data_IF_557715179368
#
_entry.id   IF_557715179368
#
_cell.length_a   1.000
_cell.length_b   1.000
_cell.length_c   1.000
_cell.angle_alpha   90.00
_cell.angle_beta   90.00
_cell.angle_gamma   90.00
#
_symmetry.space_group_name_H-M   'P 1'
#
loop_
_entity.id
_entity.type
_entity.pdbx_description
1 polymer ?
#
# COMPACT_ATOMS: atom_id res chain seq x y z
N UNK A 1 9.66 10.85 74.48
CA UNK A 1 8.62 10.42 73.44
C UNK A 1 9.03 10.85 71.63
N UNK A 2 9.49 10.02 71.24
CA UNK A 2 9.97 10.95 69.40
C UNK A 2 8.83 10.60 68.43
N UNK A 3 8.52 12.25 67.90
CA UNK A 3 7.67 12.37 66.80
C UNK A 3 7.81 11.42 66.07
N UNK A 4 6.74 10.91 65.14
CA UNK A 4 7.20 10.21 64.22
C UNK A 4 7.20 10.99 62.92
N UNK A 5 8.68 10.83 62.31
CA UNK A 5 8.77 11.34 60.91
C UNK A 5 7.77 11.04 59.65
N UNK A 6 6.74 11.85 59.60
CA UNK A 6 6.18 11.93 58.30
C UNK A 6 7.05 11.67 57.16
N UNK A 7 6.59 10.99 56.30
CA UNK A 7 7.57 10.77 55.00
C UNK A 7 7.16 11.73 54.23
N UNK A 8 7.93 12.53 53.52
CA UNK A 8 7.72 13.53 52.26
C UNK A 8 6.55 13.00 51.25
N UNK A 9 5.64 13.87 51.62
CA UNK A 9 4.41 13.13 50.42
C UNK A 9 5.62 13.13 48.81
N UNK A 10 4.78 12.06 48.08
CA UNK A 10 5.67 12.23 47.20
C UNK A 10 5.84 13.39 46.02
N UNK A 11 7.00 13.63 45.32
CA UNK A 11 6.95 14.57 44.53
C UNK A 11 5.45 14.70 43.67
N UNK A 12 4.60 15.58 43.27
CA UNK A 12 3.57 15.43 42.31
C UNK A 12 4.30 15.09 41.02
N UNK A 13 3.98 14.84 40.02
CA UNK A 13 4.90 15.17 38.96
C UNK A 13 4.06 15.78 37.84
N UNK A 14 4.76 16.69 37.18
CA UNK A 14 4.43 18.16 36.05
C UNK A 14 4.10 16.71 35.12
N UNK A 15 2.98 17.41 33.94
CA UNK A 15 2.67 16.70 32.86
C UNK A 15 3.93 15.97 31.97
N UNK A 16 5.14 16.69 31.71
CA UNK A 16 6.29 16.74 31.21
C UNK A 16 6.63 15.56 31.74
N UNK A 17 7.13 15.51 33.15
CA UNK A 17 7.80 14.28 33.91
C UNK A 17 6.72 13.26 34.11
N UNK A 18 5.64 13.03 33.46
CA UNK A 18 4.40 12.19 33.51
C UNK A 18 4.73 11.46 32.45
N UNK A 19 5.11 12.29 31.41
CA UNK A 19 5.02 11.74 29.45
C UNK A 19 6.53 11.11 29.94
N UNK A 20 7.69 11.53 30.57
CA UNK A 20 9.51 10.51 30.71
C UNK A 20 8.99 9.75 31.68
N UNK A 21 8.04 9.74 32.08
CA UNK A 21 8.15 8.44 32.85
C UNK A 21 7.36 7.34 32.78
N UNK A 22 6.36 8.05 31.49
CA UNK A 22 5.92 6.97 30.90
C UNK A 22 6.83 6.34 29.53
N UNK A 23 7.43 7.12 29.26
CA UNK A 23 8.26 6.45 27.78
C UNK A 23 9.50 5.40 28.40
N UNK A 24 9.88 5.83 29.24
CA UNK A 24 10.91 5.14 30.43
C UNK A 24 10.22 3.86 30.49
N UNK A 25 8.84 3.76 31.08
CA UNK A 25 8.32 2.32 31.21
C UNK A 25 7.68 1.68 29.78
N UNK A 26 7.41 2.63 28.91
CA UNK A 26 7.29 1.91 27.32
C UNK A 26 8.72 1.29 26.55
N UNK A 27 9.87 2.01 27.10
CA UNK A 27 10.96 1.18 27.03
C UNK A 27 11.57 -0.15 27.66
N UNK A 28 11.00 -0.25 29.10
CA UNK A 28 11.41 -1.31 29.57
C UNK A 28 10.10 -2.50 29.39
N UNK A 29 8.90 -1.92 29.03
CA UNK A 29 7.72 -3.57 28.64
C UNK A 29 8.15 -3.67 27.46
N UNK A 30 8.46 -2.75 26.11
CA UNK A 30 8.78 -3.27 25.03
C UNK A 30 9.84 -2.51 24.55
N UNK A 31 10.70 -2.76 24.88
CA UNK A 31 12.41 -2.16 24.20
C UNK A 31 12.48 -2.60 23.08
N UNK A 32 11.68 -3.82 21.98
CA UNK A 32 11.97 -3.83 20.32
C UNK A 32 11.23 -2.71 20.09
N UNK A 33 10.57 -2.27 20.92
CA UNK A 33 9.46 -0.69 20.10
C UNK A 33 10.41 0.67 20.24
N UNK A 34 10.96 0.51 21.18
CA UNK A 34 11.81 1.96 21.93
C UNK A 34 11.90 3.29 20.93
N UNK A 35 12.39 2.32 19.53
CA UNK A 35 12.57 3.61 18.53
C UNK A 35 11.07 4.14 18.05
N UNK A 36 9.81 3.13 17.85
CA UNK A 36 8.67 4.32 17.60
C UNK A 36 8.78 5.27 18.74
N UNK A 37 8.61 5.11 19.77
CA UNK A 37 8.38 5.88 21.16
C UNK A 37 9.47 7.22 21.47
N UNK A 38 10.73 7.14 20.85
CA UNK A 38 11.78 7.88 20.68
C UNK A 38 11.60 8.64 19.70
N UNK A 39 10.93 8.40 18.34
CA UNK A 39 10.25 9.41 16.76
C UNK A 39 9.82 10.34 17.72
N UNK A 40 8.97 10.18 17.93
CA UNK A 40 7.47 11.00 18.69
C UNK A 40 8.25 12.74 19.40
N UNK A 41 8.15 13.43 18.48
CA UNK A 41 8.53 14.89 19.07
C UNK A 41 7.38 15.17 19.59
N UNK A 42 7.30 15.67 21.00
CA UNK A 42 5.98 16.32 22.16
C UNK A 42 6.05 17.65 21.95
N UNK A 43 4.78 18.10 21.94
CA UNK A 43 4.58 18.84 22.09
C UNK A 43 2.81 19.62 22.38
N UNK A 44 2.88 20.48 23.47
CA UNK A 44 1.72 20.88 24.51
C UNK A 44 0.72 21.56 23.78
N UNK A 45 -0.50 21.26 23.53
CA UNK A 45 -1.07 21.82 23.12
C UNK A 45 -3.09 21.79 23.64
N UNK A 46 -3.93 23.14 23.98
CA UNK A 46 -4.59 23.15 24.28
C UNK A 46 -5.64 22.41 23.03
N UNK A 47 -5.55 22.55 21.85
CA UNK A 47 -6.28 22.47 20.40
C UNK A 47 -6.65 21.03 20.73
N UNK A 48 -5.85 20.17 21.36
CA UNK A 48 -6.08 18.66 21.50
C UNK A 48 -6.93 18.65 22.51
N UNK A 49 -8.15 17.37 22.54
CA UNK A 49 -8.40 16.65 24.10
C UNK A 49 -7.83 15.72 24.94
N UNK A 50 -7.19 15.06 24.30
CA UNK A 50 -6.21 14.08 24.50
C UNK A 50 -4.79 13.77 24.14
N UNK A 51 -4.55 12.99 23.58
CA UNK A 51 -3.24 12.79 22.72
C UNK A 51 -3.28 12.90 21.01
N UNK A 52 -2.77 13.23 20.47
CA UNK A 52 -3.34 13.02 19.16
C UNK A 52 -1.80 13.10 18.07
N UNK A 53 -1.04 12.15 17.61
CA UNK A 53 -0.37 11.71 16.07
C UNK A 53 -0.40 12.41 15.31
N UNK A 54 0.54 12.68 14.69
CA UNK A 54 0.38 13.40 12.75
C UNK A 54 0.98 12.18 11.92
N UNK A 55 1.27 12.14 11.42
CA UNK A 55 2.12 12.02 10.06
C UNK A 55 3.53 11.65 9.80
N UNK A 56 3.57 13.11 10.35
CA UNK A 56 4.95 13.67 10.52
C UNK A 56 5.51 13.28 11.98
N UNK A 57 5.14 12.48 12.61
CA UNK A 57 5.37 11.85 14.30
C UNK A 57 5.74 13.26 15.24
N UNK A 58 4.84 14.12 14.81
CA UNK A 58 4.71 15.00 16.16
C UNK A 58 3.64 14.87 17.01
N UNK A 59 3.56 14.43 18.14
CA UNK A 59 2.47 14.15 19.36
C UNK A 59 2.00 15.24 19.90
N UNK A 60 0.78 15.82 19.60
CA UNK A 60 0.28 17.21 20.82
C UNK A 60 -0.77 16.32 21.52
N UNK A 61 0.24 16.58 22.63
CA UNK A 61 -0.79 16.91 24.02
C UNK A 61 -1.47 17.38 24.79
N UNK A 62 -2.41 17.56 25.70
CA UNK A 62 -2.92 18.28 26.48
C UNK A 62 -2.66 17.99 27.75
N UNK A 63 -2.29 19.22 28.51
CA UNK A 63 -1.39 19.37 29.65
C UNK A 63 -2.26 18.75 30.73
N UNK A 64 -3.39 19.28 30.81
CA UNK A 64 -4.80 18.94 31.78
C UNK A 64 -5.52 17.52 31.48
N UNK A 65 -4.87 16.58 30.98
CA UNK A 65 -5.25 15.27 30.34
C UNK A 65 -4.05 14.52 31.20
N UNK A 66 -3.00 14.80 30.82
CA UNK A 66 -2.08 13.80 31.33
C UNK A 66 -1.60 14.02 32.74
N UNK A 67 -2.30 15.35 33.28
CA UNK A 67 -2.71 15.23 34.59
C UNK A 67 -3.19 14.33 35.33
N UNK A 68 -4.39 13.91 34.59
CA UNK A 68 -5.41 12.54 34.86
C UNK A 68 -4.86 11.39 34.76
N UNK A 69 -3.54 10.79 34.50
CA UNK A 69 -3.37 9.65 34.17
C UNK A 69 -2.65 9.43 34.87
N UNK A 70 -1.72 8.27 35.15
CA UNK A 70 -1.27 7.25 35.64
C UNK A 70 -0.20 7.35 34.88
N UNK A 71 0.63 7.10 35.73
CA UNK A 71 2.22 6.46 34.50
C UNK A 71 1.96 5.63 33.29
N UNK A 72 1.20 4.58 34.00
CA UNK A 72 0.59 3.24 33.19
C UNK A 72 -0.18 3.44 32.15
N UNK A 73 -1.01 4.21 32.67
CA UNK A 73 -1.97 4.98 31.78
C UNK A 73 -0.91 5.71 30.60
N UNK A 74 -0.58 6.58 30.77
CA UNK A 74 0.12 7.68 30.19
C UNK A 74 1.17 6.56 29.59
N UNK A 75 1.63 5.88 29.86
CA UNK A 75 3.04 4.52 29.46
C UNK A 75 1.99 3.78 27.70
N UNK A 76 0.54 3.71 28.09
CA UNK A 76 -0.23 2.69 27.15
C UNK A 76 -0.98 3.78 25.66
N UNK A 77 -0.72 5.35 26.35
CA UNK A 77 -1.15 6.24 25.67
C UNK A 77 -0.18 6.64 24.91
N UNK A 78 1.00 6.58 24.99
CA UNK A 78 2.12 6.76 24.47
C UNK A 78 2.31 5.46 23.58
N UNK A 79 2.47 4.75 23.85
CA UNK A 79 2.39 2.86 22.95
C UNK A 79 1.25 3.55 21.61
N UNK A 80 -0.06 3.67 22.36
CA UNK A 80 -1.11 3.52 21.43
C UNK A 80 -0.96 4.49 19.68
N UNK A 81 -0.27 5.85 20.56
CA UNK A 81 -0.33 7.19 19.64
C UNK A 81 1.13 6.71 18.64
N UNK A 82 2.51 5.56 19.00
CA UNK A 82 2.97 5.11 17.92
C UNK A 82 2.62 4.12 17.46
N UNK A 83 1.56 3.17 17.64
CA UNK A 83 1.27 2.14 16.91
C UNK A 83 0.36 2.84 15.74
N UNK A 84 -0.31 4.12 15.92
CA UNK A 84 -1.19 4.98 14.37
C UNK A 84 -0.01 4.68 13.39
N UNK A 85 1.62 5.55 13.86
CA UNK A 85 2.32 5.93 13.12
C UNK A 85 3.11 4.26 12.77
N UNK A 86 3.28 3.31 13.35
CA UNK A 86 4.20 2.42 12.73
C UNK A 86 2.95 1.62 12.07
N UNK A 87 1.39 1.36 12.19
CA UNK A 87 0.82 0.42 11.52
C UNK A 87 0.67 1.38 10.35
N UNK A 88 0.47 2.82 10.21
CA UNK A 88 0.78 4.09 8.55
C UNK A 88 -1.06 3.98 8.43
N UNK A 89 -1.42 4.00 9.57
CA UNK A 89 -2.94 4.23 9.58
C UNK A 89 -3.13 5.34 8.94
N UNK A 90 -2.74 6.25 8.68
CA UNK A 90 -2.62 7.58 7.90
C UNK A 90 -2.91 7.68 6.27
N UNK A 91 -1.61 6.72 5.88
CA UNK A 91 -1.07 6.13 4.50
C UNK A 91 -2.41 5.35 4.13
N UNK A 92 -3.03 3.86 5.17
CA UNK A 92 -3.64 3.16 4.70
C UNK A 92 -4.98 3.82 4.81
N UNK A 93 -5.60 4.41 5.73
CA UNK A 93 -6.78 5.56 5.20
C UNK A 93 -7.07 6.01 3.67
N UNK A 94 -5.75 6.87 3.81
CA UNK A 94 -6.06 7.09 2.26
C UNK A 94 -6.35 6.30 1.09
N UNK A 95 -5.07 4.92 1.53
CA UNK A 95 -5.08 4.14 -0.24
C UNK A 95 -6.61 3.48 0.17
N UNK A 96 -7.28 3.00 1.19
CA UNK A 96 -8.70 2.57 1.34
C UNK A 96 -9.66 3.34 0.96
N UNK A 97 -9.29 4.65 0.52
CA UNK A 97 -10.68 5.85 0.67
C UNK A 97 -11.91 5.60 1.52
N UNK A 98 -10.92 5.11 3.03
CA UNK A 98 -12.19 5.59 4.15
C UNK A 98 -12.47 6.38 4.41
N UNK A 99 -13.58 6.69 5.37
CA UNK A 99 -13.92 7.62 6.49
C UNK A 99 -12.84 7.93 6.94
N UNK A 100 -12.20 8.99 7.27
CA UNK A 100 -11.07 9.18 8.36
C UNK A 100 -11.79 9.07 10.18
N UNK A 101 -12.87 9.41 10.50
CA UNK A 101 -13.50 9.63 11.71
C UNK A 101 -13.54 7.61 12.17
N UNK A 102 -14.04 6.89 11.08
CA UNK A 102 -14.44 5.75 11.25
C UNK A 102 -13.68 4.35 10.90
N UNK A 103 -12.40 5.39 10.14
CA UNK A 103 -11.35 4.60 10.24
C UNK A 103 -10.18 4.35 11.48
N UNK A 104 -10.54 5.70 12.32
CA UNK A 104 -9.69 5.79 13.57
C UNK A 104 -10.22 5.05 14.22
N UNK A 105 -11.33 5.00 14.43
CA UNK A 105 -12.53 4.26 15.30
C UNK A 105 -11.74 2.93 15.45
N UNK A 106 -11.26 2.35 13.67
CA UNK A 106 -11.22 0.54 13.40
C UNK A 106 -9.80 0.14 14.13
N UNK A 107 -8.91 1.32 13.88
CA UNK A 107 -7.43 1.54 13.82
C UNK A 107 -7.19 1.34 15.57
N UNK A 108 -8.04 2.19 16.43
CA UNK A 108 -8.29 2.13 18.12
C UNK A 108 -8.72 0.69 18.52
N UNK A 109 -9.81 0.07 17.88
CA UNK A 109 -9.95 -1.59 17.84
C UNK A 109 -8.78 -2.10 17.70
N UNK A 110 -8.32 -1.96 16.58
CA UNK A 110 -6.82 -2.68 16.50
C UNK A 110 -5.85 -2.70 17.49
N UNK A 111 -5.29 -1.68 17.74
CA UNK A 111 -4.71 -0.86 18.17
C UNK A 111 -4.67 -1.47 19.94
N UNK A 112 -5.79 -1.36 20.63
CA UNK A 112 -6.10 -1.86 21.62
C UNK A 112 -5.98 -3.53 22.39
N UNK A 113 -5.97 -4.37 21.16
CA UNK A 113 -5.81 -5.34 21.05
C UNK A 113 -4.51 -5.66 21.47
N UNK A 114 -3.94 -4.85 20.82
CA UNK A 114 -2.58 -4.88 20.67
C UNK A 114 -1.90 -4.91 22.22
N UNK A 115 -2.21 -3.66 22.38
CA UNK A 115 -1.82 -3.07 24.00
C UNK A 115 -2.31 -3.90 25.12
N UNK A 116 -4.05 -4.33 24.88
CA UNK A 116 -4.15 -5.73 26.00
C UNK A 116 -3.27 -7.01 26.28
N UNK A 117 -2.96 -7.78 24.53
CA UNK A 117 -2.02 -8.81 24.45
C UNK A 117 -0.63 -8.19 25.40
N UNK A 118 0.27 -6.83 25.33
CA UNK A 118 1.38 -6.33 25.58
C UNK A 118 0.87 -6.57 27.37
N UNK A 119 -0.50 -6.55 28.24
CA UNK A 119 -0.38 -6.24 29.42
C UNK A 119 -0.44 -4.68 29.39
N UNK A 120 -1.08 -3.97 29.33
CA UNK A 120 -0.75 -2.70 29.30
C UNK A 120 -1.85 -2.12 29.81
N UNK A 121 -2.33 -0.88 30.67
CA UNK A 121 -3.14 -0.30 31.50
C UNK A 121 -3.51 0.46 30.73
N UNK A 122 -4.71 0.46 29.96
CA UNK A 122 -5.74 1.93 29.03
C UNK A 122 -6.59 2.77 29.83
N UNK A 123 -6.45 3.96 29.52
CA UNK A 123 -6.96 4.59 29.97
C UNK A 123 -8.53 4.67 30.02
N UNK A 124 -9.70 5.05 31.28
CA UNK A 124 -10.97 4.72 31.34
C UNK A 124 -11.82 5.36 29.80
N UNK A 125 -12.63 4.36 29.48
CA UNK A 125 -13.05 4.64 27.54
C UNK A 125 -12.79 4.37 26.78
N UNK A 126 -11.79 3.72 26.77
CA UNK A 126 -10.53 2.80 26.32
C UNK A 126 -11.82 2.07 25.12
N UNK A 127 -11.63 1.92 23.40
CA UNK A 127 -12.27 0.97 22.57
C UNK A 127 -11.84 -0.43 22.57
N UNK A 128 -13.16 -1.54 22.96
CA UNK A 128 -12.60 -2.35 22.70
C UNK A 128 -13.23 -3.01 22.19
N UNK A 129 -13.12 -4.06 20.76
CA UNK A 129 -13.98 -4.98 20.10
C UNK A 129 -15.71 -5.52 20.76
N UNK A 130 -15.44 -6.01 21.49
CA UNK A 130 -16.22 -6.90 22.55
C UNK A 130 -17.48 -5.83 22.55
N UNK A 131 -17.29 -4.24 23.01
CA UNK A 131 -18.61 -3.84 22.88
C UNK A 131 -18.92 -2.82 21.67
N UNK A 132 -18.39 -3.84 20.01
CA UNK A 132 -19.53 -2.96 19.07
C UNK A 132 -19.98 -4.96 18.76
N UNK A 133 -21.03 -4.55 18.02
CA UNK A 133 -21.65 -5.72 17.76
C UNK A 133 -21.50 -5.53 15.90
N UNK A 134 -21.91 -6.85 15.11
CA UNK A 134 -22.03 -7.04 13.54
C UNK A 134 -23.57 -6.58 13.60
N UNK A 135 -23.76 -6.93 12.21
CA UNK A 135 -25.69 -6.53 11.96
C UNK A 135 -26.66 -7.89 12.24
N UNK A 136 -25.84 -9.14 13.06
CA UNK A 136 -26.23 -10.28 13.35
C UNK A 136 -26.29 -10.16 14.65
N UNK A 137 -26.14 -8.79 15.39
CA UNK A 137 -26.05 -8.59 17.10
C UNK A 137 -24.89 -9.48 17.91
N UNK A 138 -23.85 -10.05 17.15
CA UNK A 138 -22.61 -10.71 17.63
C UNK A 138 -21.47 -9.64 17.86
N UNK A 139 -20.80 -9.65 18.79
CA UNK A 139 -19.60 -9.02 19.53
C UNK A 139 -18.64 -9.13 18.30
N UNK A 140 -17.62 -8.34 18.15
CA UNK A 140 -16.84 -8.10 16.94
C UNK A 140 -15.79 -8.82 17.72
N UNK A 141 -15.01 -9.50 16.83
CA UNK A 141 -13.89 -10.96 17.32
C UNK A 141 -12.56 -9.66 17.86
N UNK A 142 -11.97 -10.54 18.35
CA UNK A 142 -10.51 -9.59 19.09
C UNK A 142 -9.31 -9.92 17.96
N UNK A 143 -8.40 -9.10 17.57
CA UNK A 143 -7.03 -8.91 17.14
C UNK A 143 -7.48 -9.41 15.47
N UNK A 144 -8.62 -8.53 14.98
CA UNK A 144 -8.65 -8.55 13.44
C UNK A 144 -7.93 -7.17 13.07
N UNK A 145 -7.82 -6.97 11.65
CA UNK A 145 -6.89 -5.89 10.98
C UNK A 145 -8.04 -4.24 11.01
N UNK A 146 -7.22 -3.60 10.91
CA UNK A 146 -8.12 -2.41 11.13
C UNK A 146 -8.65 -2.34 9.97
N UNK A 147 -8.96 -2.67 9.19
CA UNK A 147 -9.72 -2.90 7.63
C UNK A 147 -11.33 -3.22 7.52
N UNK A 148 -11.15 -4.78 8.40
CA UNK A 148 -11.84 -5.34 8.65
C UNK A 148 -13.14 -4.98 9.65
N UNK A 149 -11.95 -4.68 10.24
CA UNK A 149 -12.99 -3.67 11.95
C UNK A 149 -13.65 -2.48 10.99
N UNK A 150 -13.24 -1.60 9.96
CA UNK A 150 -13.82 -0.78 9.10
C UNK A 150 -15.17 -1.33 8.38
N UNK A 151 -15.12 -2.50 7.66
CA UNK A 151 -16.01 -2.97 6.96
C UNK A 151 -17.28 -3.22 7.96
N UNK A 152 -16.66 -3.81 9.01
CA UNK A 152 -18.00 -4.29 10.28
C UNK A 152 -18.56 -3.43 10.68
N UNK A 153 -17.63 -2.11 11.04
CA UNK A 153 -18.17 -0.68 11.55
C UNK A 153 -19.09 0.04 10.37
N UNK A 154 -18.75 -0.29 8.88
CA UNK A 154 -19.73 0.75 7.59
C UNK A 154 -21.19 -0.80 7.86
N UNK A 155 -20.89 -1.61 8.34
CA UNK A 155 -21.81 -2.51 7.67
C UNK A 155 -23.17 -2.84 8.88
N UNK A 156 -22.97 -2.57 9.80
CA UNK A 156 -23.19 -2.37 11.48
C UNK A 156 -23.85 -1.08 11.17
N UNK A 157 -23.85 0.15 10.74
CA UNK A 157 -23.98 1.73 9.85
C UNK A 157 -25.24 1.96 8.83
N UNK A 158 -25.13 1.29 8.05
CA UNK A 158 -26.33 0.58 7.03
C UNK A 158 -27.61 0.51 7.80
N UNK A 159 -28.25 0.20 8.56
CA UNK A 159 -29.14 -0.09 9.25
C UNK A 159 -30.53 0.43 10.00
N UNK A 160 -29.48 1.97 9.99
CA UNK A 160 -30.60 3.30 10.51
C UNK A 160 -29.74 4.41 9.92
N UNK A 161 -30.22 4.99 8.77
CA UNK A 161 -29.79 6.52 8.62
C UNK A 161 -30.15 7.21 9.50
N UNK A 162 -28.42 8.11 10.24
CA UNK A 162 -28.21 8.83 10.84
C UNK A 162 -27.91 8.74 12.06
N UNK A 163 -27.52 7.44 12.23
CA UNK A 163 -26.59 7.17 14.09
C UNK A 163 -25.58 6.38 13.44
N UNK A 164 -24.66 6.73 14.39
CA UNK A 164 -23.11 6.12 14.81
C UNK A 164 -23.68 4.83 15.48
N UNK A 165 -22.40 3.37 15.49
CA UNK A 165 -23.30 3.21 16.46
C UNK A 165 -22.45 3.02 17.84
N UNK A 166 -23.87 3.01 18.60
CA UNK A 166 -23.54 3.29 19.93
C UNK A 166 -23.17 1.88 20.45
N UNK A 167 -21.95 1.72 21.35
CA UNK A 167 -21.79 0.88 22.28
C UNK A 167 -23.16 0.38 23.16
N UNK A 168 -23.02 -0.89 23.29
CA UNK A 168 -24.27 -1.45 23.78
C UNK A 168 -24.46 -0.86 25.67
N UNK A 169 -25.31 -0.49 25.49
CA UNK A 169 -25.87 -0.11 27.76
C UNK A 169 -25.44 -1.55 28.57
N UNK A 170 -24.44 -1.62 29.26
CA UNK A 170 -24.74 -2.53 30.50
C UNK A 170 -24.56 -2.09 31.58
N UNK A 171 -25.72 -1.90 32.16
CA UNK A 171 -26.28 -1.20 33.51
C UNK A 171 -25.65 -1.42 34.42
N UNK A 172 -25.45 0.25 35.11
CA UNK A 172 -24.83 1.06 36.07
C UNK A 172 -25.45 1.59 36.22
N UNK A 173 -26.41 2.26 37.64
CA UNK A 173 -26.81 3.65 37.89
C UNK A 173 -25.56 4.07 38.54
N UNK A 174 -25.38 5.84 38.11
CA UNK A 174 -25.16 6.59 38.18
C UNK A 174 -25.74 7.90 37.91
N UNK A 175 -26.31 8.68 38.29
CA UNK A 175 -27.21 9.67 37.87
C UNK A 175 -25.77 10.80 38.00
N UNK A 176 -25.94 11.70 36.76
CA UNK A 176 -25.15 13.10 36.67
C UNK A 176 -25.83 13.00 35.13
N UNK A 177 -26.48 14.57 34.96
CA UNK A 177 -27.22 14.94 33.86
C UNK A 177 -25.99 15.94 33.43
N UNK A 178 -25.74 15.57 31.84
CA UNK A 178 -25.46 16.74 31.07
C UNK A 178 -26.09 16.50 29.46
N UNK A 179 -26.89 16.76 28.96
CA UNK A 179 -27.35 17.11 27.95
C UNK A 179 -26.17 17.37 26.49
N UNK A 180 -25.99 16.70 25.59
CA UNK A 180 -25.16 17.37 24.73
C UNK A 180 -24.49 16.12 23.34
N UNK A 181 -24.80 16.17 22.07
CA UNK A 181 -24.68 15.14 21.45
C UNK A 181 -23.80 13.68 21.00
N UNK A 182 -24.37 12.70 21.28
CA UNK A 182 -23.90 11.57 21.64
C UNK A 182 -22.83 11.01 20.74
N UNK A 183 -22.42 11.88 19.72
CA UNK A 183 -21.17 11.09 19.06
C UNK A 183 -20.10 11.53 19.30
N UNK A 184 -19.86 12.93 20.24
CA UNK A 184 -18.67 13.00 20.78
C UNK A 184 -17.87 12.63 21.96
N UNK A 185 -18.48 11.71 22.90
CA UNK A 185 -18.00 11.25 23.98
C UNK A 185 -16.96 9.75 23.74
N UNK A 186 -17.53 9.09 22.39
CA UNK A 186 -16.68 7.67 22.13
C UNK A 186 -15.08 8.03 22.22
N UNK A 187 -14.12 8.68 22.31
CA UNK A 187 -13.26 8.64 22.32
C UNK A 187 -12.38 9.34 23.71
N UNK A 188 -12.20 8.84 24.88
CA UNK A 188 -11.99 9.11 26.19
C UNK A 188 -10.33 8.73 26.13
N UNK A 189 -9.95 8.21 25.17
CA UNK A 189 -8.74 7.80 24.58
C UNK A 189 -8.09 7.48 22.93
N UNK A 190 -9.13 8.16 22.47
CA UNK A 190 -8.69 8.42 21.01
C UNK A 190 -7.77 9.18 20.46
N UNK A 191 -7.01 9.61 19.74
CA UNK A 191 -6.40 9.96 18.86
C UNK A 191 -7.46 10.87 17.94
N UNK A 192 -7.71 11.99 17.92
CA UNK A 192 -8.65 13.41 17.10
C UNK A 192 -8.07 13.04 15.88
N UNK A 193 -7.15 12.84 15.16
CA UNK A 193 -6.39 13.38 13.89
C UNK A 193 -5.96 12.15 13.16
N UNK A 194 -5.97 10.48 13.65
CA UNK A 194 -4.77 9.75 13.29
C UNK A 194 -5.18 9.16 11.71
N UNK A 195 -6.54 9.81 11.14
CA UNK A 195 -7.02 9.10 9.74
C UNK A 195 -6.88 10.31 8.41
N UNK A 196 -5.99 11.29 9.05
CA UNK A 196 -5.80 12.28 8.01
C UNK A 196 -6.79 13.25 8.05
N UNK A 197 -7.75 13.86 8.10
CA UNK A 197 -8.94 14.45 8.31
C UNK A 197 -8.47 15.43 9.60
N UNK A 198 -8.16 16.92 8.80
CA UNK A 198 -7.64 17.63 9.99
C UNK A 198 -9.57 18.48 10.58
N UNK A 199 -9.38 17.88 12.09
CA UNK A 199 -10.26 18.39 12.73
C UNK A 199 -10.31 19.51 13.11
N UNK A 200 -11.00 20.53 13.33
CA UNK A 200 -11.19 21.85 13.62
C UNK A 200 -10.18 21.93 15.20
N UNK A 201 -8.93 22.49 14.69
CA UNK A 201 -8.30 23.14 15.97
C UNK A 201 -6.91 21.80 15.31
N UNK A 202 -6.72 20.99 14.73
CA UNK A 202 -5.71 20.54 14.42
C UNK A 202 -4.35 21.40 13.97
N UNK A 203 -3.15 21.29 14.32
CA UNK A 203 -2.39 21.68 13.89
C UNK A 203 -1.55 21.82 12.09
N UNK A 204 -1.67 22.70 10.83
CA UNK A 204 -1.63 22.71 10.05
C UNK A 204 0.04 21.89 9.67
N UNK A 205 0.12 21.22 8.52
CA UNK A 205 1.26 20.61 7.87
C UNK A 205 2.44 21.49 8.16
N UNK A 206 2.21 23.12 7.89
CA UNK A 206 3.52 24.20 8.32
C UNK A 206 3.63 24.27 9.71
N UNK A 207 2.80 24.41 10.50
CA UNK A 207 2.68 24.34 11.93
C UNK A 207 3.29 22.91 12.42
N UNK A 208 3.33 21.32 11.78
CA UNK A 208 3.96 20.51 12.06
C UNK A 208 5.32 20.52 11.90
N UNK A 209 5.58 21.27 10.74
CA UNK A 209 6.71 20.50 9.87
C UNK A 209 8.08 22.19 11.20
N UNK A 210 7.28 23.45 11.57
CA UNK A 210 7.83 24.04 12.66
C UNK A 210 7.97 23.34 13.89
N UNK A 211 7.07 22.55 14.51
CA UNK A 211 7.59 21.71 15.16
C UNK A 211 8.53 20.57 15.52
N UNK A 212 9.21 20.60 14.69
CA UNK A 212 9.61 19.44 14.25
C UNK A 212 9.25 18.36 13.83
N UNK A 213 8.23 18.15 13.02
CA UNK A 213 7.83 17.24 12.26
C UNK A 213 8.66 16.37 11.54
N UNK A 214 8.83 15.16 11.70
CA UNK A 214 9.47 14.22 10.97
C UNK A 214 9.38 14.13 8.96
N UNK A 215 10.34 14.05 8.76
CA UNK A 215 9.82 13.60 7.02
C UNK A 215 9.88 12.64 6.73
N UNK A 216 8.75 12.30 5.64
CA UNK A 216 8.06 10.72 5.53
C UNK A 216 9.48 9.57 5.38
N UNK A 217 10.47 9.80 4.49
CA UNK A 217 11.27 9.04 4.62
C UNK A 217 11.96 8.89 6.25
N UNK A 218 11.82 9.29 6.66
CA UNK A 218 12.60 9.22 8.54
C UNK A 218 11.51 8.46 8.76
N UNK A 219 10.13 8.49 9.07
CA UNK A 219 9.06 7.76 9.75
C UNK A 219 9.05 6.49 8.83
N UNK A 220 9.34 5.81 7.44
CA UNK A 220 9.30 4.67 6.97
C UNK A 220 10.23 4.33 7.53
N UNK A 221 11.70 4.98 7.83
CA UNK A 221 13.06 4.33 8.15
C UNK A 221 12.50 3.72 9.26
N UNK A 222 12.00 4.62 10.18
CA UNK A 222 11.58 4.10 11.56
C UNK A 222 10.73 2.89 11.74
N UNK A 223 10.04 2.93 10.83
CA UNK A 223 9.04 1.66 10.72
C UNK A 223 9.46 0.18 10.23
N UNK A 224 10.23 0.32 9.41
CA UNK A 224 10.95 -0.54 9.36
C UNK A 224 12.51 -1.21 10.34
N UNK A 225 13.33 -0.30 10.89
CA UNK A 225 13.69 -0.74 12.20
C UNK A 225 12.70 -1.27 13.18
N UNK A 226 11.95 -0.40 13.34
CA UNK A 226 10.60 -1.38 14.88
C UNK A 226 10.64 -2.86 14.14
N UNK A 227 10.53 -3.32 12.88
CA UNK A 227 9.86 -4.21 12.45
C UNK A 227 11.06 -5.23 12.70
N UNK A 228 11.86 -4.64 12.13
CA UNK A 228 13.01 -5.74 12.08
C UNK A 228 13.68 -6.02 13.55
N UNK A 229 13.20 -5.24 14.67
CA UNK A 229 13.51 -5.26 16.03
C UNK A 229 12.46 -6.64 16.44
N UNK A 230 10.97 -6.06 16.09
CA UNK A 230 9.95 -7.01 16.42
C UNK A 230 10.48 -8.35 16.30
N UNK A 231 10.47 -8.55 14.73
CA UNK A 231 10.91 -9.88 14.13
C UNK A 231 12.04 -10.59 15.13
N UNK A 232 13.51 -9.87 15.25
CA UNK A 232 14.21 -10.45 16.22
C UNK A 232 13.88 -10.98 17.37
N UNK A 233 13.33 -10.09 17.75
CA UNK A 233 12.68 -10.33 19.41
C UNK A 233 11.37 -11.74 19.25
N UNK A 234 10.69 -11.64 18.49
CA UNK A 234 9.79 -12.91 17.85
C UNK A 234 10.65 -14.45 17.31
N UNK A 235 11.94 -14.25 16.96
CA UNK A 235 12.61 -15.03 16.80
C UNK A 235 13.66 -15.23 17.95
N UNK A 236 13.77 -14.58 18.95
CA UNK A 236 14.63 -15.10 19.71
C UNK A 236 14.06 -15.04 21.13
N UNK A 237 14.23 -14.92 22.36
CA UNK A 237 13.57 -15.21 23.59
C UNK A 237 12.49 -14.91 23.97
N UNK A 238 12.12 -13.99 23.32
CA UNK A 238 10.54 -13.72 23.27
C UNK A 238 9.64 -14.33 22.47
N UNK A 239 10.21 -15.03 21.66
CA UNK A 239 9.03 -16.10 21.05
C UNK A 239 8.22 -16.58 21.50
N UNK A 240 6.54 -16.13 21.03
CA UNK A 240 5.28 -16.38 21.80
C UNK A 240 5.08 -15.40 22.39
N UNK A 241 5.55 -14.30 23.22
CA UNK A 241 5.54 -13.44 24.15
C UNK A 241 4.70 -12.23 23.51
N UNK A 242 5.06 -12.25 22.09
CA UNK A 242 4.92 -11.07 21.29
C UNK A 242 3.16 -10.92 21.02
N UNK A 243 2.47 -9.82 21.06
CA UNK A 243 1.29 -9.87 20.50
C UNK A 243 1.67 -10.38 18.81
N UNK A 244 0.41 -11.19 18.52
CA UNK A 244 0.38 -11.86 16.93
C UNK A 244 -0.04 -10.66 16.07
N UNK A 245 -0.85 -9.52 16.60
CA UNK A 245 -1.53 -8.54 15.86
C UNK A 245 0.22 -7.60 15.32
N UNK A 246 1.03 -7.92 16.27
CA UNK A 246 2.11 -6.80 16.39
C UNK A 246 3.00 -7.96 15.27
N UNK A 247 3.19 -8.43 15.81
CA UNK A 247 4.28 -9.49 14.63
C UNK A 247 4.00 -9.89 13.15
N UNK A 248 2.40 -10.07 12.77
CA UNK A 248 1.96 -9.75 11.66
C UNK A 248 1.74 -8.78 10.66
N UNK A 249 1.85 -6.90 11.52
CA UNK A 249 2.51 -6.13 10.99
C UNK A 249 3.90 -5.92 10.58
N UNK A 250 5.04 -6.51 11.67
CA UNK A 250 5.96 -6.16 11.22
C UNK A 250 6.36 -6.85 10.11
N UNK A 251 5.58 -8.07 10.05
CA UNK A 251 6.49 -9.21 8.89
C UNK A 251 5.70 -8.41 7.49
N UNK A 252 4.77 -7.83 7.44
CA UNK A 252 3.71 -7.61 6.58
C UNK A 252 4.47 -6.55 5.69
N UNK A 253 5.54 -5.54 6.85
CA UNK A 253 6.11 -4.14 6.63
C UNK A 253 7.73 -4.76 5.93
N UNK A 254 7.72 -5.99 6.34
CA UNK A 254 9.52 -6.03 5.85
C UNK A 254 9.29 -7.33 4.57
N UNK A 255 8.20 -7.58 4.66
CA UNK A 255 7.84 -8.41 3.12
C UNK A 255 8.08 -7.61 2.38
N UNK A 256 9.18 -7.45 0.99
CA UNK A 256 9.40 -6.70 -0.30
C UNK A 256 8.13 -6.54 -0.61
N UNK A 257 7.45 -5.15 -1.04
CA UNK A 257 6.17 -5.26 -1.99
C UNK A 257 6.07 -6.09 -3.12
N UNK A 258 5.52 -6.66 -2.75
CA UNK A 258 5.20 -7.22 -4.38
C UNK A 258 4.90 -6.75 -5.48
N UNK A 259 6.17 -6.37 -5.97
CA UNK A 259 6.27 -5.62 -7.27
C UNK A 259 4.96 -5.75 -8.43
N UNK A 260 4.00 -5.02 -7.85
CA UNK A 260 2.55 -5.61 -8.82
C UNK A 260 3.38 -5.68 -10.24
N UNK A 261 2.99 -7.33 -10.85
CA UNK A 261 3.22 -7.62 -12.21
C UNK A 261 3.12 -6.83 -13.32
N UNK A 262 2.13 -5.93 -13.15
CA UNK A 262 1.61 -4.47 -14.07
C UNK A 262 3.00 -4.17 -14.24
N UNK A 263 3.72 -3.55 -12.90
CA UNK A 263 4.67 -2.53 -12.99
C UNK A 263 6.28 -3.24 -13.46
N UNK A 264 6.09 -4.98 -13.37
CA UNK A 264 6.87 -5.70 -13.35
C UNK A 264 6.85 -5.16 -15.22
N UNK A 265 5.86 -5.90 -15.87
CA UNK A 265 5.53 -5.74 -17.08
C UNK A 265 5.52 -4.25 -17.85
N UNK A 266 5.45 -3.48 -16.80
CA UNK A 266 5.62 -2.36 -17.94
C UNK A 266 7.06 -1.73 -17.96
N UNK A 267 7.75 -2.21 -16.69
CA UNK A 267 9.01 -1.85 -17.04
C UNK A 267 9.97 -2.83 -18.05
N UNK A 268 9.60 -4.30 -18.18
CA UNK A 268 10.36 -5.00 -18.92
C UNK A 268 9.84 -3.95 -20.81
N UNK A 269 8.65 -4.20 -20.74
CA UNK A 269 8.09 -3.48 -22.10
C UNK A 269 8.97 -2.33 -22.39
N UNK A 270 8.79 -1.33 -21.52
CA UNK A 270 9.89 0.12 -21.41
C UNK A 270 11.27 -0.48 -21.87
N UNK A 271 11.49 -0.94 -21.07
CA UNK A 271 13.19 -1.07 -20.87
C UNK A 271 13.51 -1.87 -22.36
N UNK A 272 12.23 -2.82 -23.34
CA UNK A 272 12.58 -3.40 -24.24
C UNK A 272 12.70 -2.32 -25.59
N UNK A 273 11.47 -1.35 -25.30
CA UNK A 273 11.17 -0.74 -26.05
C UNK A 273 12.86 0.96 -26.49
N UNK A 274 13.13 1.18 -25.18
CA UNK A 274 13.95 2.03 -25.14
C UNK A 274 15.30 1.48 -25.72
N UNK A 275 15.73 -0.21 -25.32
CA UNK A 275 16.73 -0.36 -26.14
C UNK A 275 16.91 -0.29 -27.35
N UNK A 276 15.71 -0.10 -28.33
CA UNK A 276 15.64 0.43 -29.69
C UNK A 276 15.37 1.77 -30.08
N UNK A 277 15.12 2.89 -29.02
CA UNK A 277 14.83 4.10 -29.05
C UNK A 277 16.47 4.83 -29.03
N UNK A 278 17.10 4.52 -28.23
CA UNK A 278 18.67 5.00 -28.33
C UNK A 278 19.35 4.69 -29.93
N UNK A 279 18.67 4.08 -31.14
CA UNK A 279 18.77 4.06 -32.15
C UNK A 279 18.79 5.15 -33.13
N UNK A 280 18.78 6.61 -32.79
CA UNK A 280 18.63 7.52 -34.10
C UNK A 280 19.18 7.19 -34.99
N UNK A 281 18.40 6.59 -35.80
CA UNK A 281 18.53 6.62 -37.37
C UNK A 281 18.04 8.18 -38.38
N UNK A 282 18.99 8.17 -39.70
CA UNK A 282 19.19 9.54 -40.57
C UNK A 282 18.09 8.71 -41.17
N UNK A 283 17.25 9.17 -41.60
CA UNK A 283 16.62 9.70 -42.90
C UNK A 283 15.95 10.73 -44.05
N UNK A 284 16.28 10.56 -44.98
CA UNK A 284 16.20 11.17 -46.22
C UNK A 284 14.95 11.11 -46.83
N UNK A 285 13.97 10.65 -45.91
CA UNK A 285 12.40 11.17 -46.91
C UNK A 285 11.90 12.20 -46.15
N UNK A 286 12.68 12.89 -45.46
CA UNK A 286 11.88 14.50 -45.19
C UNK A 286 13.24 14.87 -44.87
N UNK A 287 13.82 16.53 -45.23
CA UNK A 287 14.67 17.25 -44.64
C UNK A 287 14.51 17.56 -43.31
N UNK A 288 16.11 17.94 -42.65
CA UNK A 288 15.69 18.31 -40.89
C UNK A 288 15.22 19.70 -40.92
N UNK A 289 14.84 19.87 -40.08
CA UNK A 289 14.32 21.11 -39.35
C UNK A 289 15.41 22.21 -39.04
N UNK A 290 16.63 21.83 -39.46
CA UNK A 290 17.55 22.50 -39.98
C UNK A 290 18.19 23.18 -41.28
N UNK A 291 17.30 22.72 -41.46
CA UNK A 291 17.54 22.86 -43.60
C UNK A 291 17.58 24.12 -44.07
N UNK A 292 16.59 24.94 -43.26
CA UNK A 292 16.79 26.60 -43.40
C UNK A 292 18.09 27.48 -42.82
N UNK A 293 19.13 26.75 -41.70
CA UNK A 293 20.05 27.16 -41.43
C UNK A 293 21.46 26.57 -42.49
N UNK A 294 20.95 25.90 -43.67
CA UNK A 294 22.66 25.93 -44.47
C UNK A 294 21.69 26.31 -45.91
N UNK A 295 21.14 27.27 -45.97
CA UNK A 295 20.53 27.87 -47.06
C UNK A 295 19.38 27.66 -47.77
N UNK A 296 18.50 26.72 -46.96
CA UNK A 296 16.89 26.54 -47.42
C UNK A 296 16.79 25.02 -48.55
N UNK A 297 16.11 25.35 -49.33
CA UNK A 297 16.11 24.42 -50.47
C UNK A 297 16.40 24.81 -51.65
N UNK A 298 17.37 26.43 -51.28
CA UNK A 298 18.44 26.84 -52.60
C UNK A 298 19.19 25.56 -53.63
N UNK A 299 19.31 25.78 -54.46
CA UNK A 299 19.84 25.16 -55.43
C UNK A 299 21.47 25.03 -55.12
N UNK A 300 21.76 23.86 -54.86
CA UNK A 300 23.10 23.41 -54.18
C UNK A 300 23.48 23.37 -53.25
N UNK A 301 22.65 24.22 -52.37
CA UNK A 301 22.54 23.39 -51.09
C UNK A 301 22.68 22.25 -50.34
N UNK A 302 23.45 21.73 -49.21
CA UNK A 302 23.30 20.05 -49.05
C UNK A 302 22.17 19.71 -48.29
N UNK A 303 21.69 18.74 -48.67
CA UNK A 303 20.15 18.20 -48.09
C UNK A 303 20.92 17.55 -46.59
N UNK A 304 20.21 17.76 -45.89
CA UNK A 304 20.75 17.61 -44.41
C UNK A 304 19.53 16.48 -44.08
N UNK A 305 19.82 15.17 -43.56
CA UNK A 305 18.75 14.02 -43.46
C UNK A 305 17.77 14.19 -42.36
N UNK A 306 16.69 14.18 -41.76
CA UNK A 306 15.64 14.39 -40.59
C UNK A 306 16.47 13.03 -40.02
N UNK A 307 16.52 13.18 -38.09
CA UNK A 307 16.37 12.36 -37.29
C UNK A 307 14.97 11.40 -37.64
N UNK A 308 14.98 10.53 -37.92
CA UNK A 308 14.42 9.67 -37.52
C UNK A 308 14.25 8.75 -36.43
N UNK A 309 13.33 8.82 -35.15
CA UNK A 309 13.16 7.66 -34.33
C UNK A 309 11.90 6.58 -34.75
N UNK A 310 12.53 5.51 -34.63
CA UNK A 310 11.85 4.57 -34.71
C UNK A 310 10.89 4.07 -33.28
N UNK A 311 9.62 4.32 -33.65
CA UNK A 311 8.50 3.72 -32.81
C UNK A 311 8.76 2.12 -32.64
N UNK A 312 9.44 1.40 -31.85
CA UNK A 312 9.23 0.22 -31.70
C UNK A 312 7.80 -0.86 -32.03
N UNK A 313 7.58 -1.71 -32.42
CA UNK A 313 6.44 -2.36 -33.00
C UNK A 313 6.58 -3.45 -31.76
N UNK A 314 5.46 -3.90 -30.99
CA UNK A 314 5.15 -4.62 -30.09
C UNK A 314 3.98 -5.56 -30.81
N UNK A 315 4.40 -6.66 -30.69
CA UNK A 315 3.59 -8.34 -30.66
C UNK A 315 3.42 -8.64 -29.09
N UNK A 316 1.63 -8.77 -29.46
CA UNK A 316 0.95 -9.48 -28.53
C UNK A 316 0.48 -10.50 -28.96
N UNK A 317 1.26 -11.49 -28.57
CA UNK A 317 0.49 -13.18 -29.46
C UNK A 317 -0.16 -13.34 -27.84
N UNK A 318 -1.46 -13.87 -28.29
CA UNK A 318 -2.12 -14.70 -27.10
C UNK A 318 -2.45 -16.17 -27.66
N UNK A 319 -2.06 -17.12 -26.58
CA UNK A 319 -2.32 -18.76 -26.37
C UNK A 319 -3.65 -18.76 -25.90
N UNK A 320 -4.46 -19.42 -27.38
CA UNK A 320 -5.58 -19.97 -27.33
C UNK A 320 -6.37 -21.01 -27.14
N UNK A 321 -4.99 -21.81 -26.32
CA UNK A 321 -5.25 -23.55 -26.16
C UNK A 321 -6.06 -23.69 -25.30
N UNK A 322 -6.83 -25.05 -25.61
CA UNK A 322 -7.66 -25.36 -24.62
C UNK A 322 -7.52 -25.49 -22.94
N UNK A 323 -6.01 -25.33 -22.74
CA UNK A 323 -5.76 -25.63 -21.02
C UNK A 323 -5.66 -23.89 -20.51
N UNK A 324 -6.01 -22.60 -21.89
CA UNK A 324 -6.40 -21.40 -21.42
C UNK A 324 -7.50 -21.68 -21.44
N UNK A 325 -8.60 -21.41 -20.10
CA UNK A 325 -10.07 -20.87 -19.48
C UNK A 325 -10.40 -19.09 -19.83
N UNK A 326 -11.78 -19.33 -19.82
CA UNK A 326 -12.60 -17.78 -20.01
C UNK A 326 -11.64 -17.05 -18.91
N UNK A 327 -11.22 -17.87 -17.53
CA UNK A 327 -10.63 -16.48 -16.87
C UNK A 327 -9.35 -16.18 -17.13
N UNK A 328 -8.78 -16.98 -17.61
CA UNK A 328 -7.27 -16.84 -17.95
C UNK A 328 -7.15 -15.54 -19.48
N UNK A 329 -7.68 -16.27 -20.40
CA UNK A 329 -8.03 -15.17 -21.38
C UNK A 329 -8.61 -13.89 -20.85
N UNK A 330 -9.67 -13.56 -20.40
CA UNK A 330 -9.83 -12.67 -19.44
C UNK A 330 -8.70 -11.99 -19.00
N UNK A 331 -8.07 -12.25 -18.48
CA UNK A 331 -7.06 -11.59 -17.29
C UNK A 331 -6.02 -11.39 -18.56
N UNK A 332 -5.77 -12.27 -19.59
CA UNK A 332 -4.61 -11.89 -20.41
C UNK A 332 -5.57 -10.67 -21.13
N UNK A 333 -6.33 -10.74 -21.83
CA UNK A 333 -6.92 -9.43 -22.73
C UNK A 333 -7.32 -8.11 -21.24
N UNK A 334 -7.38 -8.32 -20.43
CA UNK A 334 -7.04 -6.92 -19.44
C UNK A 334 -5.43 -6.56 -19.54
N UNK A 335 -4.84 -7.72 -19.37
CA UNK A 335 -3.52 -6.47 -19.72
C UNK A 335 -3.31 -6.11 -20.70
N UNK A 336 -3.61 -6.54 -21.73
CA UNK A 336 -3.32 -5.79 -23.33
C UNK A 336 -3.85 -4.28 -23.18
N UNK A 337 -4.88 -3.79 -22.32
CA UNK A 337 -5.05 -2.79 -22.44
C UNK A 337 -3.76 -1.52 -21.33
N UNK A 338 -3.13 -2.47 -20.63
CA UNK A 338 -1.93 -2.09 -19.99
C UNK A 338 -1.03 -1.69 -20.85
N UNK A 339 -0.24 -3.04 -21.26
CA UNK A 339 0.77 -2.82 -22.11
C UNK A 339 0.55 -2.07 -23.35
N UNK A 340 -0.44 -1.71 -24.50
CA UNK A 340 -1.25 -0.85 -25.35
C UNK A 340 -0.91 0.45 -24.68
N UNK A 341 -1.33 0.94 -23.60
CA UNK A 341 -0.64 2.40 -22.73
C UNK A 341 0.53 2.77 -22.45
N UNK A 342 1.39 1.46 -22.18
CA UNK A 342 2.96 1.31 -21.81
C UNK A 342 3.57 1.98 -23.23
N UNK A 343 2.82 0.94 -23.98
CA UNK A 343 3.90 1.66 -25.83
C UNK A 343 3.24 2.89 -26.09
N UNK A 344 2.57 3.76 -25.68
CA UNK A 344 1.58 4.68 -26.43
C UNK A 344 1.06 4.55 -27.12
N UNK A 345 0.27 3.57 -28.15
CA UNK A 345 -0.57 3.95 -29.20
C UNK A 345 -1.25 2.05 -29.39
N UNK A 346 -0.42 2.03 -30.64
CA UNK A 346 -1.65 0.35 -31.29
C UNK A 346 -0.10 0.12 -31.42
N UNK A 347 -0.90 -1.88 -30.88
CA UNK A 347 0.16 -2.77 -31.01
C UNK A 347 -0.28 -4.22 -31.94
N UNK A 348 0.69 -4.84 -32.32
CA UNK A 348 0.28 -5.89 -33.10
C UNK A 348 -0.10 -6.91 -32.35
N UNK A 349 -1.27 -7.85 -32.78
CA UNK A 349 -1.91 -8.82 -31.79
C UNK A 349 -1.97 -10.06 -32.96
N UNK A 350 -1.95 -11.58 -32.09
CA UNK A 350 -2.22 -12.42 -32.67
C UNK A 350 -2.59 -13.33 -31.81
N UNK A 351 -3.86 -14.31 -32.24
CA UNK A 351 -3.74 -15.08 -31.71
C UNK A 351 -3.74 -16.93 -32.20
N UNK A 352 -3.59 -18.01 -30.76
CA UNK A 352 -2.51 -18.66 -31.77
C UNK A 352 -2.49 -19.77 -30.79
N UNK A 353 -2.96 -21.40 -31.23
CA UNK A 353 -2.74 -22.68 -30.47
C UNK A 353 -1.62 -22.93 -30.75
N UNK A 354 -2.16 -24.45 -31.75
CA UNK A 354 -1.02 -24.77 -32.87
C UNK A 354 -0.54 -24.25 -34.16
N UNK A 355 -1.73 -23.09 -34.31
CA UNK A 355 -1.10 -22.79 -35.61
C UNK A 355 -1.63 -20.96 -34.58
N UNK A 356 -1.19 -19.98 -36.06
CA UNK A 356 -1.82 -18.42 -35.69
C UNK A 356 -3.10 -18.59 -37.09
N UNK A 357 -4.18 -18.29 -35.98
CA UNK A 357 -5.57 -18.18 -36.12
C UNK A 357 -5.82 -16.51 -36.91
N UNK A 358 -5.74 -15.83 -35.95
CA UNK A 358 -5.42 -13.99 -36.67
C UNK A 358 -4.23 -13.35 -36.39
N UNK A 359 -4.51 -12.17 -36.92
CA UNK A 359 -3.19 -11.28 -36.63
C UNK A 359 -4.29 -9.97 -37.12
N UNK A 360 -3.71 -9.27 -36.35
CA UNK A 360 -4.32 -7.49 -36.55
C UNK A 360 -3.76 -6.74 -35.93
N UNK A 361 -3.49 -5.54 -35.99
CA UNK A 361 -3.47 -4.71 -34.99
C UNK A 361 -4.74 -3.79 -34.19
N UNK A 362 -4.45 -3.39 -33.03
CA UNK A 362 -5.51 -3.38 -32.23
C UNK A 362 -5.30 -1.92 -30.96
N UNK A 363 -6.09 -1.21 -30.57
CA UNK A 363 -5.77 -0.34 -29.56
C UNK A 363 -5.88 -0.48 -28.07
N UNK A 364 -7.11 -1.41 -28.34
CA UNK A 364 -8.49 -2.10 -27.42
C UNK A 364 -8.50 -3.52 -27.05
N UNK A 365 -8.63 -3.70 -25.62
CA UNK A 365 -9.11 -5.33 -25.70
C UNK A 365 -9.99 -5.97 -25.89
N UNK A 366 -10.84 -4.63 -26.59
CA UNK A 366 -12.64 -5.16 -27.07
C UNK A 366 -12.09 -5.25 -28.43
N UNK A 367 -11.06 -4.75 -29.15
CA UNK A 367 -10.49 -4.93 -30.52
C UNK A 367 -9.90 -6.49 -30.81
N UNK A 368 -9.16 -6.56 -29.50
CA UNK A 368 -8.32 -8.15 -29.35
C UNK A 368 -9.26 -8.93 -29.44
N UNK A 369 -10.54 -9.22 -28.65
CA UNK A 369 -12.00 -9.95 -28.34
C UNK A 369 -12.04 -10.66 -29.62
N UNK A 370 -12.17 -9.50 -30.61
CA UNK A 370 -12.56 -10.32 -31.88
C UNK A 370 -11.21 -10.95 -32.87
N UNK A 371 -10.49 -10.98 -32.66
CA UNK A 371 -9.54 -11.98 -33.31
C UNK A 371 -9.01 -13.17 -32.52
N UNK A 372 -9.60 -13.31 -31.00
CA UNK A 372 -9.11 -14.51 -30.10
C UNK A 372 -10.10 -15.20 -31.20
N UNK A 373 -9.24 -16.50 -31.56
CA UNK A 373 -9.72 -17.98 -31.94
C UNK A 373 -8.75 -18.90 -31.81
N UNK A 374 -9.03 -20.31 -31.32
CA UNK A 374 -8.51 -21.36 -31.25
C UNK A 374 -9.42 -22.37 -30.02
N UNK A 375 -8.64 -23.11 -29.78
CA UNK A 375 -9.34 -24.13 -28.57
C UNK A 375 -8.69 -25.47 -28.84
N UNK A 376 -7.72 -25.21 -29.24
CA UNK A 376 -6.80 -26.74 -29.78
C UNK A 376 -5.80 -26.90 -28.38
N UNK A 377 -4.84 -27.95 -29.45
CA UNK A 377 -3.26 -28.06 -28.76
C UNK A 377 -2.43 -27.19 -28.34
N UNK A 378 -1.39 -26.62 -28.15
CA UNK A 378 -0.04 -25.70 -27.59
C UNK A 378 0.87 -25.88 -28.58
N UNK A 379 1.11 -25.05 -29.01
CA UNK A 379 2.80 -24.91 -29.89
C UNK A 379 3.09 -23.24 -29.98
N UNK A 380 3.92 -22.86 -29.57
CA UNK A 380 4.35 -21.18 -29.60
C UNK A 380 5.35 -21.45 -30.43
N UNK A 381 6.10 -22.17 -31.59
CA UNK A 381 6.80 -21.67 -32.37
C UNK A 381 6.49 -21.14 -34.38
N UNK A 382 4.72 -21.61 -34.00
CA UNK A 382 4.43 -20.95 -34.87
C UNK A 382 4.17 -18.92 -34.85
N UNK A 383 4.17 -18.46 -33.63
CA UNK A 383 4.64 -17.36 -33.03
C UNK A 383 5.57 -16.66 -33.39
N UNK A 384 6.94 -17.15 -33.39
CA UNK A 384 8.37 -16.72 -33.48
C UNK A 384 8.20 -16.50 -35.24
N UNK A 385 8.40 -17.83 -35.49
CA UNK A 385 7.94 -17.72 -36.91
C UNK A 385 7.39 -16.62 -37.72
N UNK A 386 5.72 -16.10 -37.38
CA UNK A 386 5.61 -15.23 -37.94
C UNK A 386 5.84 -13.87 -37.32
N UNK A 387 6.41 -13.55 -36.11
CA UNK A 387 6.96 -12.38 -36.12
C UNK A 387 8.11 -12.21 -36.39
N UNK A 388 9.33 -13.46 -36.96
CA UNK A 388 10.25 -13.28 -37.73
C UNK A 388 10.11 -13.03 -38.97
N UNK A 389 8.69 -13.35 -39.76
CA UNK A 389 8.43 -12.82 -41.06
C UNK A 389 8.02 -11.42 -41.58
N UNK A 390 7.51 -10.59 -40.43
CA UNK A 390 6.89 -9.60 -40.20
C UNK A 390 8.06 -8.36 -40.64
N UNK A 391 7.61 -7.36 -41.54
CA UNK A 391 7.60 -5.87 -42.06
C UNK A 391 6.94 -5.30 -41.99
N UNK A 392 8.36 -3.77 -40.73
CA UNK A 392 9.50 -4.15 -40.13
C UNK A 392 9.16 -5.18 -39.17
N UNK A 393 10.45 -5.90 -38.79
CA UNK A 393 10.04 -7.19 -37.59
C UNK A 393 10.23 -6.27 -36.03
N UNK A 394 9.25 -7.15 -34.99
CA UNK A 394 8.76 -6.17 -33.79
C UNK A 394 10.21 -6.39 -32.89
N UNK A 395 10.10 -5.23 -32.23
CA UNK A 395 11.14 -5.07 -31.53
C UNK A 395 10.94 -6.04 -29.91
N UNK A 396 9.73 -6.13 -29.67
CA UNK A 396 9.53 -6.93 -28.61
C UNK A 396 8.45 -7.79 -29.19
N UNK A 397 8.28 -8.80 -28.48
CA UNK A 397 6.97 -9.85 -28.52
C UNK A 397 6.65 -10.63 -27.07
N UNK A 398 5.36 -10.16 -26.77
CA UNK A 398 4.61 -10.41 -25.41
C UNK A 398 3.67 -11.78 -25.43
N UNK A 399 3.50 -13.06 -25.13
CA UNK A 399 3.22 -14.64 -25.17
C UNK A 399 2.41 -14.53 -23.72
N UNK A 400 1.16 -14.19 -23.75
CA UNK A 400 0.27 -14.14 -22.75
C UNK A 400 -0.35 -15.84 -22.63
N UNK A 401 0.44 -16.55 -21.94
CA UNK A 401 -0.13 -18.29 -21.80
C UNK A 401 0.30 -18.61 -20.32
N UNK A 402 -0.60 -19.86 -20.28
CA UNK A 402 -0.30 -20.36 -19.15
C UNK A 402 1.27 -21.50 -18.81
N UNK A 403 1.96 -21.52 -20.09
CA UNK A 403 3.00 -22.18 -20.70
C UNK A 403 3.37 -23.34 -20.68
N UNK A 404 2.54 -23.74 -20.67
CA UNK A 404 2.31 -25.52 -21.49
C UNK A 404 2.44 -25.79 -22.92
N UNK A 405 4.01 -25.64 -23.50
CA UNK A 405 3.71 -25.80 -25.17
C UNK A 405 4.99 -26.09 -24.93
N UNK A 406 5.39 -26.25 -26.21
CA UNK A 406 7.10 -26.23 -27.18
C UNK A 406 7.23 -24.76 -27.61
N UNK A 407 8.27 -24.41 -27.29
CA UNK A 407 8.81 -23.37 -27.47
C UNK A 407 10.29 -23.50 -28.47
N UNK A 408 10.34 -22.56 -29.69
CA UNK A 408 11.90 -22.46 -30.26
C UNK A 408 13.19 -23.04 -28.60
N UNK A 409 13.84 -23.49 -29.42
CA UNK A 409 15.21 -23.80 -28.52
C UNK A 409 16.08 -22.70 -28.73
N UNK A 410 16.25 -22.20 -29.72
CA UNK A 410 16.93 -20.84 -29.83
C UNK A 410 16.45 -19.65 -29.88
N UNK A 411 16.94 -18.81 -28.68
CA UNK A 411 15.73 -17.09 -28.63
C UNK A 411 16.15 -16.72 -29.94
N UNK A 412 14.89 -16.11 -30.03
CA UNK A 412 14.76 -15.23 -31.43
C UNK A 412 15.27 -13.66 -31.42
N UNK A 413 15.50 -13.06 -32.66
CA UNK A 413 16.27 -11.85 -32.30
C UNK A 413 16.12 -10.81 -32.05
N UNK A 414 14.25 -10.72 -31.50
CA UNK A 414 13.99 -10.08 -30.48
C UNK A 414 13.68 -9.67 -29.88
N UNK A 415 13.06 -9.21 -28.18
CA UNK A 415 13.01 -9.59 -27.02
C UNK A 415 11.80 -9.87 -27.13
N UNK A 416 12.02 -10.81 -26.05
CA UNK A 416 10.43 -11.63 -25.51
C UNK A 416 10.09 -11.21 -24.39
N UNK A 417 8.80 -11.60 -24.22
CA UNK A 417 8.13 -11.35 -22.79
C UNK A 417 7.15 -12.33 -22.77
N UNK A 418 7.46 -13.60 -21.43
CA UNK A 418 6.24 -14.23 -21.49
C UNK A 418 5.44 -14.28 -20.06
N UNK A 419 4.28 -13.69 -20.43
CA UNK A 419 2.89 -13.17 -19.67
C UNK A 419 2.29 -14.51 -18.86
N UNK A 420 3.06 -14.82 -18.02
CA UNK A 420 2.63 -15.94 -17.50
C UNK A 420 0.97 -16.13 -16.79
N UNK A 421 0.19 -16.43 -17.41
CA UNK A 421 -1.39 -16.37 -16.93
C UNK A 421 -2.30 -17.66 -16.29
N UNK A 422 -2.58 -17.91 -15.00
CA UNK A 422 -3.35 -19.02 -14.31
C UNK A 422 -2.02 -19.38 -12.85
N UNK A 423 -3.32 -19.98 -12.59
CA UNK A 423 -2.70 -20.51 -11.03
C UNK A 423 -2.20 -21.48 -11.14
N UNK A 424 -1.81 -22.72 -12.26
CA UNK A 424 -0.23 -23.49 -12.63
C UNK A 424 0.09 -22.83 -13.86
N UNK A 425 1.64 -22.40 -13.57
CA UNK A 425 2.23 -22.08 -14.72
C UNK A 425 3.73 -22.70 -14.77
N UNK A 426 4.02 -22.82 -15.88
CA UNK A 426 5.49 -23.08 -16.17
C UNK A 426 6.33 -22.19 -16.82
N UNK A 427 7.94 -22.35 -16.94
CA UNK A 427 8.56 -21.55 -18.10
C UNK A 427 8.19 -22.59 -19.28
N UNK A 428 7.67 -21.86 -20.08
CA UNK A 428 8.06 -22.15 -21.84
C UNK A 428 9.17 -22.48 -22.02
N UNK A 429 10.11 -21.54 -22.13
CA UNK A 429 12.12 -21.51 -22.26
C UNK A 429 12.79 -21.45 -21.05
N UNK A 430 13.87 -21.66 -21.50
CA UNK A 430 15.16 -21.23 -20.70
C UNK A 430 15.89 -19.23 -21.14
N UNK A 431 14.97 -18.67 -21.97
CA UNK A 431 15.53 -17.46 -22.33
C UNK A 431 13.69 -16.81 -22.62
N UNK A 432 14.18 -15.47 -22.47
CA UNK A 432 12.91 -14.72 -22.58
C UNK A 432 12.83 -13.83 -20.92
N UNK A 433 11.80 -13.00 -20.83
CA UNK A 433 11.88 -12.28 -19.21
C UNK A 433 10.27 -13.15 -18.84
N UNK A 434 10.51 -13.52 -17.83
CA UNK A 434 8.85 -14.16 -17.43
C UNK A 434 8.29 -13.24 -16.44
N UNK A 435 6.87 -13.10 -16.68
CA UNK A 435 6.17 -12.47 -15.96
C UNK A 435 5.11 -13.00 -15.41
N UNK A 436 4.81 -13.09 -14.07
CA UNK A 436 3.57 -13.96 -13.46
C UNK A 436 2.62 -13.11 -13.26
N UNK A 437 1.33 -13.50 -13.70
CA UNK A 437 -0.07 -13.05 -13.61
C UNK A 437 -0.67 -13.64 -12.27
N UNK A 438 -0.81 -13.01 -10.83
CA UNK A 438 -1.65 -13.95 -9.75
C UNK A 438 -2.62 -13.25 -9.31
#
# INVERSE_FOLDING_TARGET
MASPRTAPAAPVLTPHDRIVAGRLQAFAKAPYYRQAVLTLVMQPSEDVRTMATTETAVMYYRPAFVELLSVEECCASLLHESLHLFLGHFARCRAFGAEPELFNIAGDLAINCILRDMGCTLPAGALFPERFRDAAGKPFAPNLLTEEYYELLQKGGKGKKGRSPKPGAGGGEGEGAASGDGTRQVCAGGCGGCAGNQQPGEPKPEQQAADGGRGEAEVERMRRNVAESIQKAAAGKRAGTLPAGLVRAAEALLTPPKVSWQSKLARAVRAAVAYRQGMVDYTHSRPSRRQSSVGGYASGAPLLPAMHRPVPRVLVALDTSGSMGEAELSTALAELDGIVKAVGGEVEFLSCDTKVHAFGRVRTAREAVKLVKGGGGTDFRPIFTRAAGLRPMPGVVVVATDGFGPAPQVPPAFKTIWLLVGAQTTTPATWGECVEVR
#
